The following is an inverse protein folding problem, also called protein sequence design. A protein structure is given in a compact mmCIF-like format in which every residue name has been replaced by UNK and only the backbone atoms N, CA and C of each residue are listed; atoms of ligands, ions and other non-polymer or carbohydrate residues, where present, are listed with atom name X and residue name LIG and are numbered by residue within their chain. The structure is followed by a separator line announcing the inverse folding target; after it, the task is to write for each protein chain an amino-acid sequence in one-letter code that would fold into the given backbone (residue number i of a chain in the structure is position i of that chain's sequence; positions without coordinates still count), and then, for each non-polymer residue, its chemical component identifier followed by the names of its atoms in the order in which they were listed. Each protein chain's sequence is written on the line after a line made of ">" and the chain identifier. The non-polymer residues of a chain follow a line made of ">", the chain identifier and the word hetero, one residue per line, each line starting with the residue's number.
data_IF_791856424991
#
_entry.id   IF_791856424991
#
_cell.length_a   1.000
_cell.length_b   1.000
_cell.length_c   1.000
_cell.angle_alpha   90.00
_cell.angle_beta   90.00
_cell.angle_gamma   90.00
#
_symmetry.space_group_name_H-M   'P 1'
#
loop_
_entity.id
_entity.type
_entity.pdbx_description
1 polymer ?
#
# COMPACT_ATOMS: atom_id res chain seq x y z
N UNK A 1 -6.25 4.58 -19.78
CA UNK A 1 -7.36 4.78 -20.12
C UNK A 1 -7.64 5.93 -20.34
N UNK A 2 -7.28 7.03 -20.04
CA UNK A 2 -6.87 8.72 -20.60
C UNK A 2 -7.93 9.26 -20.87
N UNK A 3 -8.32 8.79 -20.15
CA UNK A 3 -10.17 9.58 -20.30
C UNK A 3 -10.44 10.66 -18.96
N UNK A 4 -10.41 12.30 -20.18
CA UNK A 4 -10.80 13.54 -19.96
C UNK A 4 -12.20 13.54 -18.44
N UNK A 5 -13.14 12.83 -19.10
CA UNK A 5 -14.58 12.37 -17.94
C UNK A 5 -15.02 10.86 -18.25
N UNK A 6 -14.41 10.58 -16.88
CA UNK A 6 -14.55 9.18 -16.60
C UNK A 6 -15.89 8.91 -16.19
N UNK A 7 -16.31 9.84 -15.69
CA UNK A 7 -18.24 9.43 -15.03
C UNK A 7 -18.86 9.27 -15.93
N UNK A 8 -20.17 8.14 -16.13
CA UNK A 8 -21.24 7.39 -17.01
C UNK A 8 -20.26 6.76 -18.28
N UNK A 9 -19.02 7.03 -18.23
CA UNK A 9 -18.22 6.15 -19.09
C UNK A 9 -18.36 4.41 -19.36
N UNK A 10 -18.69 4.28 -20.64
CA UNK A 10 -19.27 2.37 -20.48
C UNK A 10 -17.72 1.69 -20.44
N UNK A 11 -17.15 0.94 -19.80
CA UNK A 11 -15.89 0.37 -20.20
C UNK A 11 -16.23 -0.82 -20.59
N UNK A 12 -15.51 -1.82 -21.25
CA UNK A 12 -15.74 -3.42 -21.34
C UNK A 12 -14.58 -4.12 -21.00
N UNK A 13 -14.67 -4.94 -19.86
CA UNK A 13 -14.04 -6.31 -19.24
C UNK A 13 -13.02 -6.47 -19.83
N UNK A 14 -12.81 -7.08 -20.99
CA UNK A 14 -12.01 -7.46 -22.09
C UNK A 14 -11.76 -9.04 -21.34
N UNK A 15 -12.47 -10.04 -20.04
CA UNK A 15 -12.01 -10.87 -19.50
C UNK A 15 -12.51 -11.72 -20.54
N UNK A 16 -13.71 -12.06 -21.59
CA UNK A 16 -14.31 -12.91 -22.96
C UNK A 16 -13.40 -13.03 -23.65
N UNK A 17 -13.26 -13.82 -23.94
CA UNK A 17 -12.43 -14.71 -25.53
C UNK A 17 -13.42 -13.75 -27.07
N UNK A 18 -14.94 -13.22 -26.63
CA UNK A 18 -15.32 -13.10 -27.63
C UNK A 18 -16.12 -11.96 -27.44
N UNK A 19 -16.38 -10.83 -28.18
CA UNK A 19 -17.10 -9.86 -27.95
C UNK A 19 -18.19 -9.47 -26.79
N UNK A 20 -19.13 -10.73 -27.11
CA UNK A 20 -20.35 -11.54 -26.64
C UNK A 20 -20.23 -11.44 -25.26
N UNK A 21 -19.18 -12.16 -24.66
CA UNK A 21 -19.13 -12.60 -23.30
C UNK A 21 -18.24 -11.44 -22.73
N UNK A 22 -18.13 -10.68 -23.27
CA UNK A 22 -17.18 -9.01 -22.33
C UNK A 22 -18.57 -8.51 -21.71
N UNK A 23 -18.34 -8.09 -20.20
CA UNK A 23 -18.96 -7.61 -19.77
C UNK A 23 -19.18 -5.89 -19.54
N UNK A 24 -20.36 -5.50 -19.80
CA UNK A 24 -19.93 -3.70 -19.78
C UNK A 24 -20.56 -3.10 -18.47
N UNK A 25 -19.43 -2.48 -18.02
CA UNK A 25 -19.96 -1.36 -17.07
C UNK A 25 -19.70 -0.08 -17.14
N UNK A 26 -20.40 0.25 -15.98
CA UNK A 26 -20.75 2.13 -16.13
C UNK A 26 -19.71 2.44 -14.87
N UNK A 27 -18.92 3.44 -15.48
CA UNK A 27 -18.52 4.21 -14.28
C UNK A 27 -19.07 5.21 -13.45
N UNK A 28 -19.24 4.63 -12.34
CA UNK A 28 -20.45 5.36 -11.59
C UNK A 28 -19.47 6.64 -10.59
N UNK A 29 -18.26 6.23 -10.31
CA UNK A 29 -17.35 7.60 -9.60
C UNK A 29 -15.91 6.98 -9.34
N UNK A 30 -15.00 7.80 -9.63
CA UNK A 30 -13.65 8.02 -9.43
C UNK A 30 -13.26 8.51 -7.85
N UNK A 31 -12.62 7.32 -7.39
CA UNK A 31 -11.47 7.65 -6.12
C UNK A 31 -10.00 7.48 -6.45
N UNK A 32 -9.79 9.06 -5.55
CA UNK A 32 -8.20 9.51 -5.33
C UNK A 32 -7.32 8.27 -5.40
N UNK A 33 -5.80 8.20 -6.22
CA UNK A 33 -5.11 7.51 -6.39
C UNK A 33 -4.30 7.05 -4.77
N UNK A 34 -4.43 5.39 -4.38
CA UNK A 34 -3.64 5.13 -3.23
C UNK A 34 -2.80 4.20 -3.36
N UNK A 35 -1.74 3.86 -2.32
CA UNK A 35 -0.41 3.28 -2.35
C UNK A 35 -1.17 1.78 -1.91
N UNK A 36 -1.34 0.69 -2.52
CA UNK A 36 -1.90 -0.42 -1.58
C UNK A 36 -0.14 -1.31 -1.81
N UNK A 37 0.52 -1.48 -2.47
CA UNK A 37 1.89 -2.37 -2.15
C UNK A 37 2.81 -1.85 -1.62
N UNK A 38 3.13 -0.11 -1.47
CA UNK A 38 4.25 0.70 -0.80
C UNK A 38 4.29 1.94 -1.88
N UNK A 39 4.94 2.84 -1.39
CA UNK A 39 4.94 4.31 -1.59
C UNK A 39 6.18 4.26 -3.04
N UNK A 40 7.06 3.34 -2.91
CA UNK A 40 7.78 3.16 -3.96
C UNK A 40 7.42 2.75 -5.19
N UNK A 41 6.16 2.06 -5.25
CA UNK A 41 5.66 1.23 -6.56
C UNK A 41 4.08 2.03 -6.88
N UNK A 42 4.41 2.76 -8.00
CA UNK A 42 3.25 3.19 -9.05
C UNK A 42 1.90 2.60 -8.58
N UNK A 43 1.32 3.58 -8.18
CA UNK A 43 -0.27 3.04 -8.35
C UNK A 43 -1.25 2.64 -9.15
N UNK A 44 -1.06 0.88 -9.30
CA UNK A 44 -1.15 0.31 -10.53
C UNK A 44 -2.86 0.95 -11.05
N UNK A 45 -3.08 0.28 -12.34
CA UNK A 45 -4.96 0.92 -12.47
C UNK A 45 -5.24 -0.17 -11.71
N UNK A 46 -6.94 0.43 -11.05
CA UNK A 46 -7.51 -0.83 -10.27
C UNK A 46 -9.05 0.10 -10.74
N UNK A 47 -9.93 -1.16 -10.98
CA UNK A 47 -11.23 -0.76 -11.04
C UNK A 47 -11.83 -1.44 -9.87
N UNK A 48 -13.09 -0.96 -9.36
CA UNK A 48 -13.45 -1.28 -8.54
C UNK A 48 -14.99 -1.76 -8.62
N UNK A 49 -15.26 -2.88 -8.48
CA UNK A 49 -17.01 -3.64 -9.34
C UNK A 49 -17.59 -4.19 -7.80
N UNK A 50 -19.01 -3.48 -8.10
CA UNK A 50 -19.68 -4.11 -6.94
C UNK A 50 -20.17 -5.59 -7.43
N UNK A 51 -20.28 -6.09 -6.24
CA UNK A 51 -20.58 -8.01 -6.36
C UNK A 51 -21.27 -8.64 -6.97
N UNK A 52 -22.86 -7.47 -6.78
CA UNK A 52 -23.47 -7.87 -7.21
C UNK A 52 -23.89 -8.04 -8.76
N UNK A 53 -22.87 -7.75 -9.60
CA UNK A 53 -22.51 -7.34 -10.73
C UNK A 53 -21.61 -8.56 -11.33
N UNK A 54 -20.80 -9.51 -10.35
CA UNK A 54 -20.33 -10.50 -10.80
C UNK A 54 -21.01 -11.70 -10.81
N UNK A 55 -21.14 -12.76 -11.71
CA UNK A 55 -21.60 -13.92 -11.15
C UNK A 55 -20.61 -15.09 -10.92
N UNK A 56 -19.50 -14.54 -10.27
CA UNK A 56 -18.57 -15.49 -9.95
C UNK A 56 -18.25 -14.97 -8.69
N UNK A 57 -18.25 -15.61 -7.90
CA UNK A 57 -18.00 -15.32 -6.07
C UNK A 57 -17.06 -16.09 -5.04
N UNK A 58 -16.38 -16.14 -6.22
CA UNK A 58 -14.28 -16.63 -5.44
C UNK A 58 -13.68 -15.55 -5.04
N UNK A 59 -13.75 -15.09 -3.80
CA UNK A 59 -13.09 -14.05 -3.19
C UNK A 59 -12.12 -14.45 -2.27
N UNK A 60 -10.83 -14.41 -2.17
CA UNK A 60 -10.05 -15.40 -1.41
C UNK A 60 -9.50 -14.17 -0.08
N UNK A 61 -10.19 -13.48 -0.20
CA UNK A 61 -9.93 -12.41 1.30
C UNK A 61 -10.71 -11.41 1.04
N UNK A 62 -11.19 -11.29 2.51
CA UNK A 62 -12.31 -10.42 2.80
C UNK A 62 -11.88 -9.61 3.69
N UNK A 63 -12.13 -8.36 3.73
CA UNK A 63 -11.40 -7.11 4.62
C UNK A 63 -12.38 -6.83 5.34
N UNK A 64 -12.44 -6.81 6.82
CA UNK A 64 -13.35 -6.08 8.09
C UNK A 64 -12.96 -5.63 9.39
N UNK A 65 -13.94 -4.28 8.78
CA UNK A 65 -13.72 -2.89 9.79
C UNK A 65 -13.98 -3.66 11.43
N UNK A 66 -12.80 -3.49 12.16
CA UNK A 66 -13.02 -3.56 13.22
C UNK A 66 -13.02 -2.54 14.44
N UNK A 67 -13.73 -2.32 15.19
CA UNK A 67 -13.49 -1.06 16.51
C UNK A 67 -12.27 -1.35 17.24
N UNK A 68 -11.42 -0.37 17.92
CA UNK A 68 -10.21 -0.75 18.16
C UNK A 68 -10.32 -0.98 20.04
N UNK A 69 -11.37 -0.63 20.63
CA UNK A 69 -11.48 -0.70 22.05
C UNK A 69 -11.51 -2.04 22.54
N UNK A 70 -12.52 -3.07 22.01
CA UNK A 70 -12.25 -3.94 22.41
C UNK A 70 -11.79 -5.39 20.93
N UNK A 71 -10.36 -5.34 20.40
CA UNK A 71 -10.27 -5.64 19.42
C UNK A 71 -9.97 -7.59 19.66
N UNK A 72 -9.43 -7.99 21.10
CA UNK A 72 -9.34 -9.02 21.54
C UNK A 72 -10.44 -10.05 22.03
N UNK A 73 -11.14 -9.51 22.57
CA UNK A 73 -13.13 -9.76 22.34
C UNK A 73 -13.64 -9.90 21.26
N UNK A 74 -13.26 -9.38 20.19
CA UNK A 74 -14.29 -8.71 18.84
C UNK A 74 -13.89 -10.20 18.14
N UNK A 75 -12.26 -10.23 18.16
CA UNK A 75 -11.49 -11.61 17.14
C UNK A 75 -12.27 -13.04 18.02
N UNK A 76 -11.85 -13.15 19.24
CA UNK A 76 -12.75 -14.46 19.61
C UNK A 76 -13.77 -14.47 19.21
N UNK A 77 -14.76 -13.98 19.65
CA UNK A 77 -16.15 -13.97 18.69
C UNK A 77 -16.29 -14.22 17.54
N UNK A 78 -15.44 -13.52 16.76
CA UNK A 78 -15.43 -13.50 15.01
C UNK A 78 -14.61 -15.21 14.96
N UNK A 79 -13.84 -15.12 15.40
CA UNK A 79 -13.28 -17.17 15.59
C UNK A 79 -14.25 -18.11 15.74
N UNK A 80 -15.13 -17.65 17.14
CA UNK A 80 -16.09 -18.86 17.21
C UNK A 80 -17.01 -18.62 16.40
N UNK A 81 -17.62 -17.30 15.73
CA UNK A 81 -18.66 -17.45 14.58
C UNK A 81 -18.31 -17.86 13.57
N UNK A 82 -17.07 -17.80 13.20
CA UNK A 82 -16.72 -18.62 11.53
C UNK A 82 -16.28 -19.85 11.83
N UNK A 83 -15.97 -20.95 13.18
CA UNK A 83 -16.08 -22.04 13.32
C UNK A 83 -17.33 -22.71 13.22
N UNK A 84 -18.29 -22.30 13.46
CA UNK A 84 -19.55 -23.03 13.99
C UNK A 84 -20.66 -22.02 12.73
N UNK A 85 -20.32 -21.19 12.00
CA UNK A 85 -21.40 -20.26 10.42
C UNK A 85 -20.94 -20.57 9.05
N UNK A 86 -19.40 -21.03 8.93
CA UNK A 86 -19.03 -20.33 7.82
C UNK A 86 -18.37 -21.90 7.79
N UNK A 87 -17.54 -22.15 7.82
CA UNK A 87 -16.64 -23.63 7.53
C UNK A 87 -16.02 -23.70 8.62
N UNK A 88 -15.68 -25.54 9.34
CA UNK A 88 -14.99 -25.13 10.18
C UNK A 88 -13.25 -26.32 10.04
N UNK A 89 -13.80 -26.59 8.61
CA UNK A 89 -12.18 -26.94 7.82
C UNK A 89 -11.53 -26.05 7.40
N UNK A 90 -12.07 -24.98 7.46
CA UNK A 90 -11.28 -23.47 7.31
C UNK A 90 -10.66 -22.65 8.37
N UNK A 91 -9.71 -22.89 9.10
CA UNK A 91 -9.55 -22.07 10.15
C UNK A 91 -9.07 -20.81 10.02
N UNK A 92 -9.87 -19.64 11.10
CA UNK A 92 -9.80 -18.32 10.79
C UNK A 92 -8.13 -17.57 10.70
N UNK A 93 -7.58 -17.78 9.42
CA UNK A 93 -6.41 -16.59 9.64
C UNK A 93 -6.83 -15.16 9.35
N UNK A 94 -6.13 -14.78 10.05
CA UNK A 94 -6.34 -13.31 10.13
C UNK A 94 -4.88 -12.16 10.06
N UNK A 95 -4.87 -11.51 8.82
CA UNK A 95 -3.56 -10.42 9.12
C UNK A 95 -4.20 -8.96 9.35
N UNK A 96 -3.55 -8.51 10.34
CA UNK A 96 -3.68 -6.96 10.30
C UNK A 96 -3.09 -6.23 9.41
N UNK A 97 -4.21 -5.29 8.66
CA UNK A 97 -3.25 -4.55 7.82
C UNK A 97 -2.30 -3.69 7.73
N UNK A 98 -2.74 -3.12 9.21
CA UNK A 98 -1.32 -2.09 9.60
C UNK A 98 0.03 -3.01 9.95
N UNK A 99 0.15 -3.70 10.11
CA UNK A 99 1.36 -5.22 10.49
C UNK A 99 1.58 -5.18 8.86
N UNK A 100 0.93 -5.70 8.16
CA UNK A 100 1.57 -5.89 6.48
C UNK A 100 1.84 -4.60 6.12
N UNK A 101 1.52 -3.49 6.03
CA UNK A 101 2.02 -2.07 5.64
C UNK A 101 3.00 -1.64 6.27
N UNK A 102 2.97 -2.14 7.34
CA UNK A 102 4.39 -1.56 8.94
C UNK A 102 5.93 -2.24 8.12
N UNK A 103 5.89 -3.58 7.93
CA UNK A 103 6.68 -4.57 7.34
C UNK A 103 7.19 -3.69 6.24
N UNK A 104 6.45 -3.41 4.75
CA UNK A 104 6.84 -2.84 3.71
C UNK A 104 7.73 -1.45 4.18
N UNK A 105 7.29 -0.79 5.10
CA UNK A 105 7.74 0.79 5.65
C UNK A 105 9.35 0.68 6.45
N UNK A 106 9.40 -1.38 6.88
CA UNK A 106 10.83 -0.96 7.66
C UNK A 106 11.77 -1.28 6.95
N UNK A 107 11.94 -1.45 5.37
CA UNK A 107 13.00 -1.16 4.60
C UNK A 107 13.26 0.61 4.53
N UNK A 108 12.33 0.68 4.13
CA UNK A 108 12.56 2.24 4.15
C UNK A 108 13.21 2.91 5.10
N UNK A 109 12.43 2.87 6.44
CA UNK A 109 13.12 3.54 7.66
C UNK A 109 14.61 3.14 7.73
N UNK A 110 14.83 1.83 7.35
CA UNK A 110 16.72 1.08 7.49
C UNK A 110 17.00 2.43 6.68
N UNK A 111 16.72 2.27 5.18
CA UNK A 111 17.57 3.27 4.33
C UNK A 111 17.65 4.58 4.88
N UNK A 112 16.91 5.06 5.72
CA UNK A 112 16.65 6.87 6.07
C UNK A 112 17.91 6.33 7.06
N UNK A 113 17.54 5.27 7.89
CA UNK A 113 18.81 5.73 9.65
C UNK A 113 20.22 5.46 8.34
N UNK A 114 20.15 4.74 7.32
CA UNK A 114 21.56 4.86 6.75
C UNK A 114 22.60 6.13 6.07
N UNK A 115 20.97 6.41 5.48
CA UNK A 115 21.54 8.05 4.81
C UNK A 115 22.23 8.60 5.61
N UNK A 116 21.11 8.99 6.98
CA UNK A 116 21.42 9.71 8.01
C UNK A 116 22.81 9.81 8.51
N UNK A 117 22.77 8.30 8.97
CA UNK A 117 24.42 8.31 9.30
C UNK A 117 25.95 9.14 8.51
N UNK A 118 25.12 8.34 7.27
CA UNK A 118 26.41 8.65 6.34
C UNK A 118 26.07 10.74 6.09
N UNK A 119 25.46 11.13 6.01
CA UNK A 119 25.30 12.30 5.93
C UNK A 119 26.15 12.96 7.14
N UNK A 120 25.74 12.94 8.09
CA UNK A 120 26.26 13.20 9.55
C UNK A 120 27.96 13.07 9.63
N UNK A 121 28.49 12.32 8.96
CA UNK A 121 29.95 11.39 8.63
C UNK A 121 30.60 12.69 7.65
N UNK A 122 29.93 12.71 5.99
CA UNK A 122 30.24 13.89 5.48
C UNK A 122 29.95 15.17 5.71
N UNK A 123 29.12 15.77 6.65
CA UNK A 123 29.58 17.06 7.08
C UNK A 123 30.27 17.39 8.19
N UNK A 124 30.85 16.39 8.66
CA UNK A 124 32.23 16.38 9.93
C UNK A 124 33.29 16.35 8.96
N UNK A 125 33.42 15.20 8.11
CA UNK A 125 34.59 15.62 7.20
C UNK A 125 34.64 17.45 5.87
N UNK A 126 33.86 17.53 5.91
CA UNK A 126 33.65 18.72 4.97
C UNK A 126 34.22 20.05 5.80
N UNK A 127 33.42 19.80 7.14
CA UNK A 127 33.83 20.50 8.27
C UNK A 127 35.44 20.52 8.13
N UNK A 128 36.10 19.72 8.41
CA UNK A 128 37.40 19.23 8.48
C UNK A 128 38.26 19.68 7.62
N UNK A 129 37.44 19.35 5.91
CA UNK A 129 38.22 19.99 4.85
C UNK A 129 38.25 21.75 4.56
N UNK A 130 37.31 22.43 4.97
CA UNK A 130 37.22 23.63 5.24
C UNK A 130 38.31 24.34 5.90
N UNK A 131 38.30 23.51 7.32
CA UNK A 131 39.24 23.90 8.70
C UNK A 131 40.57 23.77 8.25
N UNK A 132 40.74 22.91 8.02
CA UNK A 132 42.50 22.95 6.65
C UNK A 132 43.00 23.56 5.78
N UNK A 133 41.77 23.78 4.98
CA UNK A 133 42.00 25.15 3.86
C UNK A 133 42.22 26.27 4.92
N UNK A 134 41.36 26.64 5.94
CA UNK A 134 41.58 28.09 6.29
C UNK A 134 42.50 27.79 7.02
N UNK A 135 43.32 27.14 8.00
CA UNK A 135 44.43 26.97 8.64
C UNK A 135 45.49 27.66 7.85
N UNK A 136 46.17 26.77 6.22
CA UNK A 136 46.78 26.84 5.12
C UNK A 136 46.81 28.53 4.98
N UNK A 137 45.34 28.99 4.59
CA UNK A 137 45.16 30.36 3.99
C UNK A 137 45.85 31.42 4.88
N UNK A 138 45.82 30.65 6.50
CA UNK A 138 46.13 32.04 7.90
C UNK A 138 47.97 32.34 7.35
N UNK A 139 48.09 30.59 7.76
CA UNK A 139 50.17 30.47 7.35
C UNK A 139 50.33 30.95 6.40
N UNK A 140 49.81 31.45 4.52
CA UNK A 140 50.43 31.82 3.85
C UNK A 140 50.22 33.15 3.86
N UNK A 141 49.55 33.81 4.86
CA UNK A 141 49.19 35.07 5.01
C UNK A 141 50.12 35.87 5.79
N UNK A 142 50.95 35.27 6.90
CA UNK A 142 51.87 35.70 7.62
C UNK A 142 53.10 35.75 6.98
#
# INVERSE_FOLDING_TARGET
>A
LNLKDPINTVITSGWGNDEKENLRFKVVGVVQDFHITGLQNKVPPMVFINMKTLKWNNFQHMYVKVSPNNLSETLTKLNAYWAKNVNPDYPFDYEFVNKGFAKTYQEQVKQKDLFFILNLVVIIIAVFGLFALASFSMERRL
#
